data_IF_634461146594
#
_entry.id   IF_634461146594
#
_cell.length_a   1.000
_cell.length_b   1.000
_cell.length_c   1.000
_cell.angle_alpha   90.00
_cell.angle_beta   90.00
_cell.angle_gamma   90.00
#
_symmetry.space_group_name_H-M   'P 1'
#
loop_
_entity.id
_entity.type
_entity.pdbx_description
1 polymer ?
#
# COMPACT_ATOMS: atom_id res chain seq x y z
N UNK A 1 5.53 -4.94 -21.43
CA UNK A 1 4.25 -5.99 -21.33
C UNK A 1 4.59 -6.29 -19.64
N UNK A 2 4.21 -5.98 -18.77
CA UNK A 2 3.70 -7.13 -17.35
C UNK A 2 2.80 -7.89 -18.04
N UNK A 3 2.78 -9.23 -18.46
CA UNK A 3 1.69 -10.16 -17.97
C UNK A 3 0.65 -10.32 -16.62
N UNK A 4 1.67 -10.59 -15.88
CA UNK A 4 1.13 -11.36 -14.32
C UNK A 4 2.26 -10.72 -13.41
N UNK A 5 1.24 -10.20 -12.23
CA UNK A 5 2.11 -10.49 -10.94
C UNK A 5 2.33 -11.98 -10.43
N UNK A 6 3.58 -11.64 -9.30
CA UNK A 6 3.89 -12.66 -8.39
C UNK A 6 3.77 -12.16 -7.10
N UNK A 7 3.28 -12.87 -6.01
CA UNK A 7 1.92 -13.79 -6.30
C UNK A 7 1.09 -13.56 -7.26
N UNK A 8 0.70 -14.40 -7.93
CA UNK A 8 -0.51 -13.94 -8.91
C UNK A 8 -1.39 -13.48 -8.44
N UNK A 9 -1.89 -11.94 -8.98
CA UNK A 9 -3.09 -11.49 -8.71
C UNK A 9 -4.61 -12.13 -8.98
N UNK A 10 -5.06 -11.68 -7.13
CA UNK A 10 -6.26 -12.26 -6.79
C UNK A 10 -6.87 -11.21 -6.48
N UNK A 11 -8.39 -10.60 -6.49
CA UNK A 11 -8.82 -9.27 -6.17
C UNK A 11 -9.42 -9.68 -4.75
N UNK A 12 -10.07 -11.15 -4.55
CA UNK A 12 -10.36 -11.53 -3.23
C UNK A 12 -9.70 -11.57 -2.17
N UNK A 13 -8.79 -12.05 -2.74
CA UNK A 13 -7.54 -12.32 -1.35
C UNK A 13 -6.34 -12.43 -2.12
N UNK A 14 -6.01 -10.68 -1.86
CA UNK A 14 -4.20 -10.58 -2.78
C UNK A 14 -3.77 -10.92 -1.62
N UNK A 15 -2.45 -11.69 -2.08
CA UNK A 15 -1.06 -11.83 -1.58
C UNK A 15 -0.05 -11.35 -2.12
N UNK A 16 0.63 -10.71 -1.16
CA UNK A 16 2.09 -10.14 -1.49
C UNK A 16 3.21 -10.67 -0.63
N UNK A 17 4.87 -10.49 -0.78
CA UNK A 17 6.10 -11.21 0.09
C UNK A 17 6.14 -10.16 0.70
N UNK A 18 6.59 -10.79 2.31
CA UNK A 18 6.96 -10.08 3.05
C UNK A 18 8.23 -10.33 3.48
N UNK A 19 9.45 -10.13 3.45
CA UNK A 19 10.69 -10.49 3.34
C UNK A 19 10.55 -11.93 1.84
N UNK A 20 10.88 -12.89 2.66
CA UNK A 20 11.26 -14.40 2.10
C UNK A 20 9.70 -15.17 2.11
N UNK A 21 8.76 -14.92 2.66
CA UNK A 21 7.01 -15.15 2.87
C UNK A 21 6.42 -14.40 1.53
N UNK A 22 5.36 -15.62 1.60
CA UNK A 22 4.30 -14.80 1.19
C UNK A 22 3.11 -14.98 1.78
N UNK A 23 2.43 -13.65 2.00
CA UNK A 23 1.86 -13.46 3.04
C UNK A 23 0.03 -12.87 2.50
N UNK A 24 -1.09 -12.98 3.13
CA UNK A 24 -2.44 -12.68 2.98
C UNK A 24 -2.18 -11.10 3.53
N UNK A 25 -2.35 -10.51 2.25
CA UNK A 25 -2.68 -9.26 2.40
C UNK A 25 -3.80 -8.79 3.76
N UNK A 26 -5.13 -9.00 3.31
CA UNK A 26 -6.34 -9.24 3.88
C UNK A 26 -5.87 -9.64 6.02
N UNK A 27 -5.34 -10.22 6.23
CA UNK A 27 -5.18 -10.40 7.47
C UNK A 27 -4.49 -9.63 8.44
N UNK A 28 -3.74 -8.41 7.81
CA UNK A 28 -3.16 -7.41 8.64
C UNK A 28 -3.83 -5.75 7.90
N UNK A 29 -4.05 -5.95 6.89
CA UNK A 29 -4.90 -5.04 5.84
C UNK A 29 -6.21 -4.96 5.45
N UNK A 30 -7.36 -5.33 6.48
CA UNK A 30 -8.42 -6.38 6.02
C UNK A 30 -9.44 -5.06 5.32
N UNK A 31 -9.26 -3.93 5.31
CA UNK A 31 -10.05 -3.04 4.25
C UNK A 31 -9.17 -2.68 3.00
N UNK A 32 -7.64 -3.40 2.89
CA UNK A 32 -7.38 -3.07 1.08
C UNK A 32 -7.92 -3.95 0.26
N UNK A 33 -7.75 -3.50 -0.94
CA UNK A 33 -8.28 -3.42 -2.15
C UNK A 33 -6.62 -3.82 -2.97
N UNK A 34 -6.78 -4.76 -3.69
CA UNK A 34 -5.88 -4.63 -5.42
C UNK A 34 -6.98 -4.88 -6.42
N UNK A 35 -6.86 -4.16 -7.46
CA UNK A 35 -7.94 -4.24 -8.25
C UNK A 35 -7.21 -3.62 -9.58
N UNK A 36 -7.69 -4.62 -10.65
CA UNK A 36 -6.92 -4.47 -12.06
C UNK A 36 -8.09 -3.17 -12.57
N UNK A 37 -6.94 -2.55 -13.45
CA UNK A 37 -7.71 -1.55 -13.93
C UNK A 37 -8.02 -1.85 -15.44
N UNK A 38 -9.12 -1.86 -15.75
CA UNK A 38 -9.80 -1.87 -17.17
C UNK A 38 -9.59 -0.54 -18.15
N UNK A 39 -8.40 -0.37 -18.41
CA UNK A 39 -8.37 1.31 -19.15
C UNK A 39 -9.39 0.95 -20.34
N UNK A 40 -10.28 1.87 -20.42
CA UNK A 40 -10.76 1.90 -21.58
C UNK A 40 -10.02 2.23 -22.90
N UNK A 41 -9.75 2.44 -24.13
CA UNK A 41 -9.59 2.78 -24.82
C UNK A 41 -9.89 4.34 -25.47
N UNK A 42 -8.55 4.66 -24.65
CA UNK A 42 -8.67 5.99 -25.09
C UNK A 42 -7.28 6.20 -24.90
N UNK A 43 -6.43 6.21 -26.62
CA UNK A 43 -5.17 6.55 -27.31
C UNK A 43 -4.17 7.42 -26.66
N UNK A 44 -2.71 7.36 -26.50
CA UNK A 44 -1.98 7.74 -25.94
C UNK A 44 -1.18 7.44 -24.69
N UNK A 45 -0.23 6.15 -25.05
CA UNK A 45 1.05 5.92 -24.70
C UNK A 45 1.22 4.27 -24.90
N UNK A 46 2.58 4.47 -25.29
CA UNK A 46 3.32 3.08 -25.67
C UNK A 46 3.33 2.30 -24.14
N UNK A 47 2.42 2.14 -23.05
CA UNK A 47 2.60 1.40 -22.25
C UNK A 47 1.54 -0.01 -22.28
N UNK A 48 1.72 -0.74 -23.41
CA UNK A 48 0.64 -2.04 -23.30
C UNK A 48 0.60 -2.86 -22.43
N UNK A 49 0.96 -2.34 -21.17
CA UNK A 49 1.31 -3.17 -19.21
C UNK A 49 -0.42 -3.30 -19.33
N UNK A 50 -0.80 -4.38 -17.93
CA UNK A 50 -2.04 -4.13 -17.72
C UNK A 50 -1.51 -3.14 -15.95
N UNK A 51 -2.50 -2.45 -15.90
CA UNK A 51 -2.37 -1.65 -14.29
C UNK A 51 -2.71 -1.96 -13.27
N UNK A 52 -2.22 -2.00 -11.93
CA UNK A 52 -2.94 -2.69 -11.14
C UNK A 52 -3.11 -1.37 -10.06
N UNK A 53 -4.22 -1.45 -9.01
CA UNK A 53 -4.27 0.09 -8.47
C UNK A 53 -4.18 -0.97 -7.00
N UNK A 54 -3.60 -0.71 -5.68
CA UNK A 54 -3.54 -1.18 -5.07
C UNK A 54 -4.06 0.38 -3.89
N UNK A 55 -4.78 0.01 -2.81
CA UNK A 55 -5.84 1.21 -1.89
C UNK A 55 -5.40 0.00 -0.54
N UNK A 56 -5.14 1.18 0.43
CA UNK A 56 -4.81 0.84 1.92
C UNK A 56 -5.83 1.86 2.42
N UNK A 57 -7.46 2.08 2.68
CA UNK A 57 -7.70 3.00 3.21
C UNK A 57 -7.80 3.38 4.66
N UNK A 58 -7.31 2.24 5.05
CA UNK A 58 -7.37 2.56 7.10
C UNK A 58 -5.73 2.11 7.38
N UNK A 59 -4.65 2.83 7.61
CA UNK A 59 -3.26 2.36 7.74
C UNK A 59 -3.48 1.24 9.16
N UNK A 60 -2.36 0.18 9.61
CA UNK A 60 -2.36 -0.81 10.36
C UNK A 60 -1.44 0.02 11.62
N UNK A 61 -1.71 -0.52 12.55
CA UNK A 61 -1.02 -0.23 13.78
C UNK A 61 0.52 -0.56 13.62
N UNK A 62 0.95 -1.72 12.95
CA UNK A 62 2.20 -1.77 13.17
C UNK A 62 2.94 -1.67 11.02
N UNK A 63 4.47 -0.74 11.09
CA UNK A 63 5.12 -1.01 9.56
C UNK A 63 4.51 -2.34 8.85
N UNK A 64 4.55 -2.24 7.56
CA UNK A 64 4.50 -3.36 6.52
C UNK A 64 5.30 -3.17 5.73
N UNK A 65 5.94 -3.87 5.21
CA UNK A 65 7.26 -4.14 4.01
C UNK A 65 6.69 -5.08 3.12
N UNK A 66 5.65 -4.30 2.29
CA UNK A 66 5.65 -5.80 1.06
C UNK A 66 6.13 -5.76 -0.53
N UNK A 67 6.21 -6.45 -0.78
CA UNK A 67 6.27 -6.60 -2.58
C UNK A 67 5.60 -7.12 -4.08
N UNK A 68 5.54 -7.03 -4.89
CA UNK A 68 5.29 -8.04 -5.84
C UNK A 68 6.21 -7.88 -6.72
N UNK A 69 6.78 -8.94 -7.32
CA UNK A 69 7.43 -9.22 -8.51
C UNK A 69 6.62 -9.04 -9.85
N UNK A 70 7.01 -8.91 -11.26
CA UNK A 70 5.99 -8.78 -12.35
C UNK A 70 7.12 -9.53 -13.18
N UNK A 71 6.96 -10.17 -14.13
CA UNK A 71 7.44 -11.64 -14.76
C UNK A 71 6.71 -11.18 -16.41
N UNK A 72 7.41 -10.71 -17.19
CA UNK A 72 7.39 -10.55 -18.51
C UNK A 72 6.64 -12.14 -18.87
N UNK A 73 5.94 -12.58 -20.15
CA UNK A 73 5.06 -13.28 -20.82
C UNK A 73 5.94 -14.17 -21.52
N UNK A 74 6.17 -14.89 -21.15
CA UNK A 74 7.15 -16.18 -22.18
C UNK A 74 6.43 -16.14 -23.78
N UNK A 75 6.16 -14.47 -24.49
CA UNK A 75 5.59 -14.69 -25.45
C UNK A 75 7.12 -15.20 -26.53
N UNK A 76 6.76 -15.81 -27.70
CA UNK A 76 7.87 -15.80 -28.44
C UNK A 76 8.85 -15.50 -28.94
N UNK A 77 10.34 -15.43 -28.12
CA UNK A 77 11.46 -14.80 -28.38
C UNK A 77 11.72 -14.80 -30.18
N UNK A 78 11.17 -13.58 -30.88
CA UNK A 78 11.76 -12.74 -32.07
C UNK A 78 13.21 -12.73 -31.50
N UNK A 79 13.96 -13.20 -32.44
CA UNK A 79 15.73 -13.66 -32.06
C UNK A 79 15.88 -11.89 -31.98
N UNK A 80 16.62 -11.79 -30.54
CA UNK A 80 17.45 -10.27 -30.23
C UNK A 80 17.04 -10.68 -28.62
N UNK A 81 18.68 -10.32 -28.18
CA UNK A 81 18.40 -10.65 -26.74
C UNK A 81 18.07 -9.82 -25.96
N UNK A 82 16.84 -9.90 -25.14
CA UNK A 82 16.60 -8.81 -24.31
C UNK A 82 15.80 -9.84 -22.96
N UNK A 83 16.59 -10.10 -22.15
CA UNK A 83 17.06 -10.89 -21.15
C UNK A 83 15.40 -10.47 -20.37
N UNK A 84 14.29 -11.41 -19.76
CA UNK A 84 13.10 -10.86 -19.28
C UNK A 84 13.53 -9.82 -18.12
N UNK A 85 13.18 -9.25 -18.07
CA UNK A 85 13.32 -7.66 -16.56
C UNK A 85 12.15 -7.86 -15.87
N UNK A 86 12.65 -8.82 -14.80
CA UNK A 86 12.02 -8.73 -13.35
C UNK A 86 11.80 -7.68 -13.07
N UNK A 87 10.50 -7.61 -12.62
CA UNK A 87 10.27 -6.26 -11.69
C UNK A 87 9.99 -6.71 -10.33
N UNK A 88 10.26 -5.64 -9.80
CA UNK A 88 9.41 -5.82 -7.81
C UNK A 88 9.28 -4.23 -7.64
N UNK A 89 7.96 -4.48 -7.57
CA UNK A 89 7.26 -3.17 -7.21
C UNK A 89 7.21 -3.03 -4.87
N UNK A 90 7.82 -2.38 -4.48
CA UNK A 90 7.70 -2.42 -2.98
C UNK A 90 6.78 -1.38 -2.95
N UNK A 91 5.88 -1.82 -1.73
CA UNK A 91 5.18 -0.95 -0.79
C UNK A 91 5.20 -0.95 0.78
N UNK A 92 5.49 0.68 0.89
CA UNK A 92 5.89 0.61 2.49
C UNK A 92 4.73 1.20 3.10
N UNK A 93 4.02 0.62 3.65
CA UNK A 93 3.11 1.06 4.67
C UNK A 93 3.03 1.16 5.97
N UNK A 94 3.06 2.75 6.29
CA UNK A 94 3.08 2.77 7.77
C UNK A 94 2.23 2.89 8.33
N UNK A 95 2.91 2.71 9.78
CA UNK A 95 1.83 2.93 11.11
C UNK A 95 0.77 3.89 11.53
N UNK A 96 -0.48 3.60 11.72
CA UNK A 96 -1.38 4.86 12.11
C UNK A 96 -1.21 4.95 13.70
N UNK A 97 -0.55 4.35 14.46
CA UNK A 97 -0.15 4.86 16.03
C UNK A 97 -0.78 6.20 15.71
N UNK A 98 -1.92 6.81 16.16
CA UNK A 98 -1.52 7.61 17.02
C UNK A 98 -0.70 8.24 18.14
N UNK A 99 -0.14 9.34 18.14
CA UNK A 99 0.46 10.11 19.28
C UNK A 99 -0.48 10.66 20.61
N UNK A 100 -1.18 9.12 21.01
CA UNK A 100 -2.17 9.45 22.29
C UNK A 100 -1.28 10.20 23.57
N UNK A 101 -0.39 11.30 23.24
CA UNK A 101 0.27 11.56 24.60
C UNK A 101 0.50 13.13 24.54
N UNK A 102 -0.22 13.90 24.05
CA UNK A 102 -0.33 15.43 24.05
C UNK A 102 -1.64 15.84 24.26
N UNK A 103 -2.51 15.57 25.08
CA UNK A 103 -3.52 16.42 25.30
C UNK A 103 -4.37 16.12 26.68
N UNK A 104 -3.14 16.20 27.88
CA UNK A 104 -3.53 16.23 28.90
C UNK A 104 -3.34 17.59 29.70
N UNK A 105 -4.21 18.19 30.41
CA UNK A 105 -5.17 19.29 30.70
C UNK A 105 -4.46 20.55 31.57
N UNK A 106 -5.12 21.90 30.99
CA UNK A 106 -4.68 22.77 31.87
C UNK A 106 -6.26 23.37 32.50
N UNK A 107 -6.53 22.69 33.31
CA UNK A 107 -7.34 23.83 34.17
C UNK A 107 -6.57 24.64 35.22
N UNK A 108 -6.18 25.84 35.14
CA UNK A 108 -5.61 26.65 35.83
C UNK A 108 -6.93 27.62 36.40
N UNK A 109 -7.16 27.16 37.44
CA UNK A 109 -8.33 27.81 37.93
C UNK A 109 -8.00 29.00 39.20
N UNK A 110 -7.63 30.08 38.76
CA UNK A 110 -7.14 31.14 40.01
C UNK A 110 -8.03 31.62 40.50
N UNK A 111 -8.34 31.49 41.47
CA UNK A 111 -9.85 32.28 42.63
C UNK A 111 -8.70 33.40 42.88
N UNK A 112 -8.65 34.95 42.70
CA UNK A 112 -8.17 35.88 43.53
C UNK A 112 -9.24 36.24 44.12
N UNK A 113 -9.77 36.18 45.22
CA UNK A 113 -10.93 36.90 46.14
C UNK A 113 -10.18 38.08 46.37
N UNK A 114 -10.42 39.08 45.84
CA UNK A 114 -9.93 40.45 46.01
C UNK A 114 -10.19 40.80 47.43
N UNK A 115 -9.77 41.41 48.41
CA UNK A 115 -9.88 42.03 49.62
C UNK A 115 -10.67 42.98 49.20
N UNK A 116 -12.11 43.14 49.79
CA UNK A 116 -12.47 44.48 50.78
C UNK A 116 -12.11 44.90 51.74
N UNK A 117 -11.37 45.87 52.22
CA UNK A 117 -11.33 46.45 53.09
C UNK A 117 -12.59 47.25 53.59
N UNK A 118 -13.50 46.80 54.73
CA UNK A 118 -13.81 47.57 55.61
C UNK A 118 -13.56 47.74 56.76
#
# INVERSE_FOLDING_TARGET
DIPSLDPMFNATSPEMYEGTNKVKVLEFLPSATLQAVTSTPKSDSDASGKTYNFTVPVLPSDEHRLYVNCTKSNGTTSRGDEQPKDCKVSFYIASSAVRAGLAMSAVVGVIASLLQFA
#
